data_IF_105996979661
#
_entry.id   IF_105996979661
#
_cell.length_a   1.000
_cell.length_b   1.000
_cell.length_c   1.000
_cell.angle_alpha   90.00
_cell.angle_beta   90.00
_cell.angle_gamma   90.00
#
_symmetry.space_group_name_H-M   'P 1'
#
loop_
_entity.id
_entity.type
_entity.pdbx_description
1 polymer ?
#
# COMPACT_ATOMS: atom_id res chain seq x y z
N UNK A 1 23.95 3.85 -7.51
CA UNK A 1 23.54 4.78 -6.21
C UNK A 1 23.55 4.32 -4.73
N UNK A 2 23.74 4.63 -4.20
CA UNK A 2 23.47 4.01 -2.65
C UNK A 2 21.95 4.90 -1.74
N UNK A 3 21.22 3.89 -1.28
CA UNK A 3 19.44 4.31 -1.54
C UNK A 3 19.29 3.88 -0.12
N UNK A 4 18.70 4.81 0.35
CA UNK A 4 18.37 4.37 1.85
C UNK A 4 16.88 4.50 1.92
N UNK A 5 16.42 3.53 2.96
CA UNK A 5 14.85 3.37 2.74
C UNK A 5 14.61 4.10 4.31
N UNK A 6 13.25 4.71 4.17
CA UNK A 6 12.42 5.03 5.60
C UNK A 6 10.94 4.49 5.11
N UNK A 7 10.74 3.54 6.19
CA UNK A 7 9.32 2.54 5.71
C UNK A 7 8.49 2.77 7.44
N UNK A 8 6.93 2.66 6.63
CA UNK A 8 6.46 2.80 7.89
C UNK A 8 6.03 1.58 8.35
N UNK A 9 5.87 0.71 9.55
CA UNK A 9 5.82 -0.38 9.37
C UNK A 9 4.35 -0.97 10.37
N UNK A 10 3.86 -0.14 10.10
CA UNK A 10 2.08 -0.19 10.71
C UNK A 10 1.09 -1.09 9.49
N UNK A 11 1.47 -1.19 8.36
CA UNK A 11 0.96 -1.46 7.28
C UNK A 11 1.81 -2.68 6.51
N UNK A 12 0.92 -3.58 5.99
CA UNK A 12 2.24 -4.48 5.50
C UNK A 12 2.49 -4.16 4.03
N UNK A 13 1.32 -3.35 3.20
CA UNK A 13 1.82 -2.60 2.14
C UNK A 13 2.85 -2.29 1.93
N UNK A 14 3.52 -1.45 2.82
CA UNK A 14 4.67 -0.14 2.27
C UNK A 14 5.73 -1.22 2.46
N UNK A 15 5.75 -2.17 2.93
CA UNK A 15 6.95 -3.22 3.97
C UNK A 15 7.14 -3.62 2.52
N UNK A 16 6.19 -4.30 1.76
CA UNK A 16 5.90 -5.03 0.31
C UNK A 16 6.47 -4.39 -0.36
N UNK A 17 5.81 -3.03 -0.57
CA UNK A 17 6.26 -1.96 -1.82
C UNK A 17 8.27 -1.82 -2.26
N UNK A 18 8.12 -1.48 -0.94
CA UNK A 18 9.72 -1.69 -0.06
C UNK A 18 11.05 -2.89 -0.63
N UNK A 19 10.44 -3.66 -0.36
CA UNK A 19 10.51 -5.17 -0.89
C UNK A 19 11.06 -5.03 -2.58
N UNK A 20 10.04 -5.04 -3.49
CA UNK A 20 9.34 -4.74 -4.88
C UNK A 20 10.32 -3.83 -5.29
N UNK A 21 10.28 -2.18 -4.40
CA UNK A 21 11.52 -1.53 -5.04
C UNK A 21 13.28 -1.86 -4.97
N UNK A 22 13.29 -2.63 -3.93
CA UNK A 22 14.35 -3.04 -3.09
C UNK A 22 14.80 -4.14 -4.70
N UNK A 23 14.52 -4.71 -5.14
CA UNK A 23 14.41 -5.53 -6.04
C UNK A 23 14.43 -5.16 -6.97
N UNK A 24 13.84 -4.13 -7.65
CA UNK A 24 14.05 -3.47 -8.69
C UNK A 24 15.17 -2.58 -9.18
N UNK A 25 15.50 -1.87 -7.98
CA UNK A 25 17.47 -0.88 -7.94
C UNK A 25 18.34 -2.02 -8.08
N UNK A 26 18.42 -3.16 -7.51
CA UNK A 26 19.08 -4.43 -7.82
C UNK A 26 19.42 -4.68 -8.85
N UNK A 27 18.24 -4.79 -9.98
CA UNK A 27 18.49 -5.30 -10.86
C UNK A 27 19.15 -4.28 -11.61
N UNK A 28 19.46 -2.85 -11.65
CA UNK A 28 19.89 -1.57 -12.06
C UNK A 28 21.16 -1.07 -11.36
N UNK A 29 21.58 -2.17 -10.72
CA UNK A 29 23.52 -1.90 -10.16
C UNK A 29 22.94 -0.54 -8.92
N UNK A 30 21.93 -0.43 -8.55
CA UNK A 30 21.68 0.25 -7.11
C UNK A 30 21.41 -0.48 -5.74
N UNK A 31 22.26 -0.66 -4.56
CA UNK A 31 22.00 -0.56 -3.34
C UNK A 31 21.65 0.41 -1.90
N UNK A 32 20.76 -0.77 -1.45
CA UNK A 32 20.10 -0.13 -0.21
C UNK A 32 21.06 -0.36 0.91
N UNK A 33 21.23 0.63 1.28
CA UNK A 33 22.87 0.41 2.40
C UNK A 33 21.75 0.52 3.71
N UNK A 34 20.64 0.98 3.88
CA UNK A 34 19.68 0.95 5.47
C UNK A 34 18.88 1.60 5.24
N UNK A 35 17.84 0.90 6.05
CA UNK A 35 16.24 1.11 5.94
C UNK A 35 16.22 1.54 7.60
N UNK A 36 15.39 2.68 8.05
CA UNK A 36 14.70 2.86 9.21
C UNK A 36 13.10 2.63 9.05
N UNK A 37 13.00 1.45 10.54
CA UNK A 37 11.54 0.92 9.93
C UNK A 37 10.64 1.89 11.36
N UNK A 38 9.84 2.94 11.10
CA UNK A 38 8.97 3.05 11.33
C UNK A 38 7.38 2.75 12.37
N UNK A 39 7.37 2.45 13.55
CA UNK A 39 6.50 1.63 14.31
C UNK A 39 5.55 2.94 15.13
N UNK A 40 4.72 2.15 15.80
CA UNK A 40 3.79 2.78 17.38
C UNK A 40 3.96 1.95 17.98
N UNK A 41 4.53 0.81 18.15
CA UNK A 41 4.45 0.13 19.44
C UNK A 41 3.83 -1.33 19.27
N UNK A 42 2.80 -1.08 18.19
CA UNK A 42 1.56 -1.98 17.83
C UNK A 42 1.47 -3.49 17.22
N UNK A 43 2.73 -3.49 16.43
CA UNK A 43 2.76 -4.53 15.62
C UNK A 43 4.52 -4.76 15.56
N UNK A 44 5.29 -5.70 16.07
CA UNK A 44 6.16 -6.18 15.47
C UNK A 44 6.95 -6.10 14.48
N UNK A 45 8.35 -5.91 13.85
CA UNK A 45 8.55 -5.83 12.47
C UNK A 45 8.50 -6.87 12.09
N UNK A 46 7.79 -7.76 10.78
CA UNK A 46 7.71 -8.53 10.62
C UNK A 46 9.09 -9.07 10.10
N UNK A 47 9.78 -10.41 10.30
CA UNK A 47 11.14 -11.15 9.97
C UNK A 47 11.43 -11.20 8.42
N UNK A 48 10.31 -11.51 7.93
CA UNK A 48 10.68 -11.44 6.46
C UNK A 48 11.34 -10.68 5.68
N UNK A 49 10.88 -9.46 6.77
CA UNK A 49 11.23 -7.78 5.98
C UNK A 49 12.79 -7.49 6.34
N UNK A 50 12.82 -7.93 7.21
CA UNK A 50 14.65 -7.64 7.55
C UNK A 50 15.11 -8.63 6.86
N UNK A 51 14.99 -10.03 6.50
CA UNK A 51 15.50 -10.97 5.50
C UNK A 51 15.72 -10.79 4.09
N UNK A 52 14.18 -10.09 3.63
CA UNK A 52 14.19 -9.40 1.90
C UNK A 52 14.97 -8.31 1.58
N UNK A 53 15.33 -7.71 2.49
CA UNK A 53 15.62 -6.29 2.12
C UNK A 53 17.42 -6.52 1.99
N UNK A 54 17.82 -7.25 2.35
CA UNK A 54 19.25 -7.23 2.82
C UNK A 54 20.56 -5.86 2.96
N UNK A 55 19.96 -5.55 4.11
CA UNK A 55 20.50 -4.38 4.77
C UNK A 55 19.83 -4.13 5.57
N UNK A 56 21.17 -3.43 7.21
CA UNK A 56 20.73 -3.36 8.03
C UNK A 56 19.77 -2.42 8.11
N UNK A 57 18.72 -2.70 8.97
CA UNK A 57 17.54 -2.34 9.51
C UNK A 57 17.37 -2.02 11.22
N UNK A 58 16.79 -0.63 11.44
CA UNK A 58 16.69 -0.02 12.90
C UNK A 58 15.11 -0.05 12.57
N UNK A 59 14.74 -0.53 13.41
CA UNK A 59 13.40 0.34 14.37
C UNK A 59 12.72 1.12 14.60
N UNK A 60 12.86 2.00 14.64
CA UNK A 60 12.30 3.46 15.43
C UNK A 60 10.83 3.86 15.85
N UNK A 61 10.62 4.28 16.92
CA UNK A 61 9.32 5.06 17.71
C UNK A 61 9.04 6.10 16.42
N UNK A 62 7.78 5.87 15.50
CA UNK A 62 6.97 6.58 15.23
C UNK A 62 6.24 7.39 15.02
N UNK A 63 5.38 8.61 15.16
CA UNK A 63 4.26 9.01 14.94
C UNK A 63 3.39 8.36 14.14
N UNK A 64 2.24 7.69 14.63
CA UNK A 64 1.19 6.58 13.78
C UNK A 64 0.19 6.82 14.07
N UNK A 65 -1.55 6.37 13.51
CA UNK A 65 -2.40 6.29 14.14
C UNK A 65 -2.78 5.63 14.68
N UNK A 66 -3.35 6.08 15.89
CA UNK A 66 -4.56 5.21 17.21
C UNK A 66 -5.52 4.94 16.60
N UNK A 67 -6.09 3.30 16.90
CA UNK A 67 -7.39 2.81 16.74
C UNK A 67 -8.32 2.64 17.69
N UNK A 68 -9.27 3.21 18.05
CA UNK A 68 -10.06 2.59 19.03
C UNK A 68 -10.91 1.63 18.38
N UNK A 69 -10.35 0.77 19.55
CA UNK A 69 -11.15 -0.52 19.34
C UNK A 69 -10.95 -1.25 17.96
N UNK A 70 -11.89 -1.89 17.14
CA UNK A 70 -11.85 -3.10 16.63
C UNK A 70 -11.96 -2.21 15.27
N UNK A 71 -11.99 -0.54 14.99
CA UNK A 71 -13.19 -0.36 13.91
C UNK A 71 -13.08 1.00 13.41
N UNK A 72 -11.70 2.04 14.33
CA UNK A 72 -11.94 3.06 13.59
C UNK A 72 -10.89 4.11 14.18
N UNK A 73 -9.89 4.84 12.94
CA UNK A 73 -8.88 6.28 13.65
C UNK A 73 -9.68 7.11 14.29
N UNK A 74 -9.12 7.10 15.55
CA UNK A 74 -9.35 8.19 16.82
C UNK A 74 -8.27 9.27 16.47
N UNK A 75 -8.68 10.10 16.05
CA UNK A 75 -7.94 11.68 15.94
C UNK A 75 -7.38 11.97 17.23
N UNK A 76 -8.15 12.42 18.14
CA UNK A 76 -8.27 12.88 20.05
C UNK A 76 -6.81 11.78 20.53
N UNK A 77 -7.22 10.61 20.53
CA UNK A 77 -6.56 9.39 21.24
C UNK A 77 -4.94 9.63 20.47
N UNK A 78 -4.73 9.93 18.59
CA UNK A 78 -3.68 10.29 18.07
C UNK A 78 -3.14 11.23 18.54
N UNK A 79 -3.27 12.44 18.66
CA UNK A 79 -3.05 13.75 19.02
C UNK A 79 -2.57 13.53 20.85
N UNK A 80 -3.41 13.11 21.54
CA UNK A 80 -2.59 12.58 22.65
C UNK A 80 -1.53 11.60 23.13
N UNK A 81 -1.34 10.53 22.69
CA UNK A 81 -0.49 9.71 21.97
C UNK A 81 0.96 10.28 21.08
N UNK A 82 0.36 11.56 20.18
CA UNK A 82 1.55 11.83 19.53
C UNK A 82 2.06 12.98 20.98
N UNK A 83 1.81 13.78 21.48
CA UNK A 83 1.80 14.37 22.96
C UNK A 83 2.97 13.57 23.47
N UNK A 84 2.47 12.69 23.88
CA UNK A 84 3.19 11.87 25.29
C UNK A 84 4.54 11.45 24.56
N UNK A 85 4.30 11.04 23.22
CA UNK A 85 5.64 10.21 22.50
C UNK A 85 6.47 11.66 22.29
N UNK A 86 6.94 12.68 22.54
CA UNK A 86 7.27 13.96 21.98
C UNK A 86 8.65 13.82 22.17
N UNK A 87 9.54 13.74 23.36
CA UNK A 87 10.44 13.49 23.58
C UNK A 87 11.26 11.54 22.84
N UNK A 88 10.43 10.96 22.89
CA UNK A 88 11.18 9.29 21.90
C UNK A 88 11.10 9.67 20.71
N UNK A 89 9.91 10.77 20.09
CA UNK A 89 10.12 10.60 18.68
C UNK A 89 11.38 11.76 18.38
N UNK A 90 11.74 12.74 19.11
CA UNK A 90 12.95 13.96 19.01
C UNK A 90 14.32 13.03 18.80
N UNK A 91 14.21 11.81 19.82
CA UNK A 91 15.58 10.83 20.14
C UNK A 91 15.42 10.08 18.52
N UNK A 92 14.33 9.80 18.21
CA UNK A 92 13.69 8.97 16.93
C UNK A 92 14.81 9.82 15.47
N UNK A 93 14.32 11.29 15.59
CA UNK A 93 14.61 11.78 14.57
C UNK A 93 16.45 11.96 14.72
N UNK A 94 16.98 12.47 15.89
CA UNK A 94 18.57 11.85 15.97
C UNK A 94 18.98 10.86 15.77
N UNK A 95 18.22 10.06 15.77
CA UNK A 95 18.88 8.11 15.55
C UNK A 95 19.04 8.64 13.69
N UNK A 96 17.79 8.88 13.56
CA UNK A 96 17.83 8.60 11.71
C UNK A 96 18.57 9.64 10.92
N UNK A 97 19.03 10.95 11.66
CA UNK A 97 20.29 11.98 11.00
C UNK A 97 21.25 11.49 11.43
N UNK A 98 21.57 10.62 12.48
CA UNK A 98 22.94 10.02 12.72
C UNK A 98 22.78 8.60 11.65
N UNK A 99 22.11 7.76 11.46
CA UNK A 99 21.83 7.04 10.36
C UNK A 99 21.99 7.47 9.28
N UNK A 100 21.53 8.52 8.39
CA UNK A 100 22.05 8.98 7.05
C UNK A 100 22.89 9.72 6.87
N UNK A 101 23.85 10.07 7.88
CA UNK A 101 25.37 10.95 8.01
C UNK A 101 26.19 9.27 8.23
N UNK A 102 25.88 8.16 8.50
CA UNK A 102 26.60 6.85 8.86
C UNK A 102 26.58 6.84 7.31
N UNK A 103 25.75 5.99 6.92
CA UNK A 103 25.06 5.61 5.49
C UNK A 103 25.66 6.34 4.69
N UNK A 104 25.75 7.46 3.93
CA UNK A 104 26.40 8.42 3.37
C UNK A 104 25.20 8.43 1.80
N UNK A 105 23.96 8.33 1.77
CA UNK A 105 23.01 7.73 0.80
C UNK A 105 22.75 8.86 -0.30
N UNK A 106 22.68 8.35 -1.29
CA UNK A 106 22.70 9.28 -2.68
C UNK A 106 21.35 10.04 -2.50
N UNK A 107 20.09 9.21 -2.45
CA UNK A 107 18.82 9.49 -2.29
C UNK A 107 18.08 8.54 -1.07
N UNK A 108 17.24 9.16 -0.35
CA UNK A 108 16.50 8.50 0.24
C UNK A 108 14.96 8.29 -0.26
N UNK A 109 14.73 6.89 -0.15
CA UNK A 109 13.49 6.70 -0.34
C UNK A 109 12.01 6.41 0.60
N UNK A 110 11.11 7.29 0.27
CA UNK A 110 10.13 7.37 2.47
C UNK A 110 8.93 6.69 1.68
N UNK A 111 8.76 5.51 2.18
CA UNK A 111 7.19 4.46 2.10
C UNK A 111 6.29 5.13 3.28
N UNK A 112 5.70 6.32 3.02
CA UNK A 112 4.94 7.33 3.68
C UNK A 112 5.28 7.09 5.39
N UNK A 113 6.71 7.08 5.59
CA UNK A 113 7.24 7.20 7.02
C UNK A 113 7.63 8.45 7.50
N UNK A 114 6.42 9.10 8.47
CA UNK A 114 6.54 10.42 9.04
C UNK A 114 7.58 11.21 9.75
N UNK A 115 8.79 10.55 10.13
CA UNK A 115 10.01 10.99 10.88
C UNK A 115 10.85 11.27 9.93
N UNK A 116 11.15 10.57 8.59
CA UNK A 116 11.79 11.29 7.35
C UNK A 116 11.41 12.96 7.61
N UNK A 117 9.99 13.11 7.59
CA UNK A 117 9.37 13.98 6.60
C UNK A 117 9.37 15.00 7.75
N UNK A 118 9.08 15.31 9.02
CA UNK A 118 9.65 15.82 10.25
C UNK A 118 11.34 16.13 10.07
N UNK A 119 12.10 15.33 9.85
CA UNK A 119 13.39 15.33 9.81
C UNK A 119 14.00 16.64 8.76
N UNK A 120 13.02 16.10 7.58
CA UNK A 120 13.49 17.11 6.60
C UNK A 120 12.45 18.48 6.74
N UNK A 121 11.87 18.73 7.47
CA UNK A 121 11.35 20.05 7.35
C UNK A 121 11.70 20.61 8.70
N UNK A 122 12.38 19.94 10.07
CA UNK A 122 13.55 21.12 10.91
C UNK A 122 14.22 20.79 10.52
N UNK A 123 15.51 20.08 9.93
CA UNK A 123 17.07 20.31 9.84
C UNK A 123 17.72 20.36 7.83
N UNK A 124 16.48 20.52 7.30
CA UNK A 124 16.34 20.64 6.07
C UNK A 124 16.70 19.28 5.00
N UNK A 125 16.40 18.97 3.94
CA UNK A 125 16.79 18.31 3.24
C UNK A 125 18.09 18.30 2.61
N UNK A 126 19.08 17.20 3.47
CA UNK A 126 20.43 17.29 2.68
C UNK A 126 20.30 16.25 1.38
N UNK A 127 19.77 15.54 1.47
CA UNK A 127 19.80 14.29 0.65
C UNK A 127 18.41 14.58 -0.24
N UNK A 128 19.02 14.38 -1.53
CA UNK A 128 17.30 13.96 -2.03
C UNK A 128 16.56 13.15 -1.62
N UNK A 129 14.99 12.91 -1.77
CA UNK A 129 14.15 12.66 -1.63
C UNK A 129 13.13 12.59 -1.96
N UNK A 130 12.77 11.11 -2.15
CA UNK A 130 11.57 10.52 -2.63
C UNK A 130 10.73 10.42 -1.99
N UNK A 131 9.55 10.21 -1.70
CA UNK A 131 8.10 9.62 -0.94
C UNK A 131 7.02 8.87 -2.37
N UNK A 132 6.94 8.04 -1.55
CA UNK A 132 6.31 7.00 -2.57
C UNK A 132 5.13 6.79 -1.65
N UNK A 133 3.96 6.71 -2.36
CA UNK A 133 2.28 5.92 -1.91
C UNK A 133 1.45 6.65 -2.78
N UNK A 134 0.18 5.77 -2.62
CA UNK A 134 -1.04 5.57 -3.45
C UNK A 134 -1.56 7.01 -3.32
N UNK A 135 -1.31 7.61 -1.86
CA UNK A 135 -2.12 8.52 -1.46
C UNK A 135 -1.82 9.96 -1.97
N UNK A 136 -0.82 9.92 -2.70
CA UNK A 136 -0.31 11.01 -3.35
C UNK A 136 -1.21 11.26 -5.05
N UNK A 137 -1.70 10.30 -5.00
CA UNK A 137 -2.05 10.54 -6.52
C UNK A 137 -3.63 11.21 -5.99
N UNK A 138 -3.78 12.00 -4.66
CA UNK A 138 -5.48 12.77 -3.97
C UNK A 138 -4.96 14.04 -4.35
N UNK A 139 -3.55 14.64 -5.14
CA UNK A 139 -3.12 16.16 -5.52
C UNK A 139 -2.96 15.86 -7.11
N UNK A 140 -3.24 14.59 -7.58
CA UNK A 140 -3.64 14.50 -8.90
C UNK A 140 -5.50 15.12 -9.62
N UNK A 141 -5.56 15.37 -10.84
CA UNK A 141 -6.70 15.93 -11.27
C UNK A 141 -7.50 14.40 -11.75
N UNK A 142 -6.84 13.58 -11.97
CA UNK A 142 -7.37 12.29 -12.19
C UNK A 142 -8.06 11.80 -11.48
N UNK A 143 -7.77 11.76 -10.16
CA UNK A 143 -8.12 10.96 -8.69
C UNK A 143 -9.80 11.32 -8.80
N UNK A 144 -10.75 10.47 -8.54
CA UNK A 144 -12.03 10.52 -8.33
C UNK A 144 -12.54 11.57 -7.45
N UNK A 145 -13.32 12.73 -7.96
CA UNK A 145 -13.85 13.13 -7.18
C UNK A 145 -15.36 13.07 -6.01
N UNK A 146 -14.64 12.92 -4.78
CA UNK A 146 -15.29 12.19 -3.42
C UNK A 146 -15.82 13.38 -2.79
N UNK A 147 -16.85 13.32 -2.49
CA UNK A 147 -17.91 14.46 -1.73
C UNK A 147 -17.48 14.17 0.09
N UNK A 148 -17.62 12.38 0.01
CA UNK A 148 -17.75 12.06 1.21
C UNK A 148 -16.43 12.09 2.08
N UNK A 149 -16.17 12.29 3.51
CA UNK A 149 -15.37 12.65 4.41
C UNK A 149 -14.22 13.70 4.36
N UNK A 150 -14.88 15.02 4.22
CA UNK A 150 -14.31 15.97 3.76
C UNK A 150 -13.05 16.60 4.64
N UNK A 151 -13.45 16.62 6.13
CA UNK A 151 -12.42 17.30 7.15
C UNK A 151 -11.73 15.55 7.42
N UNK A 152 -11.73 14.77 7.29
CA UNK A 152 -10.77 13.56 6.94
C UNK A 152 -10.12 13.43 5.96
N UNK A 153 -10.05 13.72 4.78
CA UNK A 153 -8.98 14.08 3.89
C UNK A 153 -8.72 15.39 3.91
N UNK A 154 -8.88 16.23 4.05
CA UNK A 154 -7.93 17.35 4.63
C UNK A 154 -6.66 17.08 5.39
N UNK A 155 -7.28 16.20 6.84
CA UNK A 155 -6.80 15.49 7.70
C UNK A 155 -5.49 14.85 7.08
N UNK A 156 -5.39 14.20 6.15
CA UNK A 156 -4.92 13.01 5.13
C UNK A 156 -3.94 13.80 4.10
N UNK A 157 -3.94 15.29 3.83
CA UNK A 157 -3.98 15.94 2.85
C UNK A 157 -2.47 16.73 3.70
N UNK A 158 -2.94 17.39 5.04
CA UNK A 158 -1.76 17.57 6.36
C UNK A 158 -1.14 16.79 6.13
N UNK A 159 -1.36 15.64 6.76
CA UNK A 159 -0.37 14.42 6.85
C UNK A 159 0.46 13.90 5.73
N UNK A 160 0.14 14.19 4.84
CA UNK A 160 0.72 13.80 2.92
C UNK A 160 1.76 14.80 3.57
N UNK A 161 1.47 16.17 3.11
CA UNK A 161 2.42 17.54 3.13
C UNK A 161 3.65 17.40 4.44
N UNK A 162 3.32 17.09 5.80
CA UNK A 162 4.52 17.08 6.77
C UNK A 162 4.86 15.70 5.76
N UNK A 163 4.64 14.36 5.82
CA UNK A 163 5.35 12.99 5.56
C UNK A 163 6.25 13.31 4.03
N UNK A 164 6.04 14.27 3.12
CA UNK A 164 6.40 14.50 1.88
C UNK A 164 6.94 15.78 1.89
N UNK A 165 7.47 16.68 3.03
CA UNK A 165 8.11 17.72 3.23
C UNK A 165 9.50 17.65 2.42
N UNK A 166 9.61 18.79 1.60
CA UNK A 166 10.71 18.38 0.39
C UNK A 166 11.14 17.54 0.11
N UNK A 167 10.27 16.37 -0.87
CA UNK A 167 10.05 15.40 -1.06
C UNK A 167 9.84 15.66 -2.72
N UNK A 168 10.42 14.80 -3.16
CA UNK A 168 9.60 14.67 -4.63
C UNK A 168 8.85 13.30 -4.32
N UNK A 169 7.18 13.25 -4.97
CA UNK A 169 6.43 12.28 -5.04
C UNK A 169 6.34 11.50 -6.40
N UNK A 170 6.24 10.18 -5.92
CA UNK A 170 6.14 8.54 -6.56
C UNK A 170 4.47 8.53 -6.24
N UNK A 171 3.63 8.88 -7.14
CA UNK A 171 2.36 8.64 -6.70
C UNK A 171 1.78 7.31 -7.40
N UNK A 172 1.55 5.97 -6.48
CA UNK A 172 1.76 4.74 -7.46
C UNK A 172 0.36 4.92 -7.67
N UNK A 173 -0.36 4.12 -8.63
CA UNK A 173 -1.53 4.59 -8.89
C UNK A 173 -2.42 3.50 -9.76
N UNK A 174 -3.58 2.90 -10.21
CA UNK A 174 -3.96 1.96 -10.82
C UNK A 174 -3.61 1.75 -12.59
N UNK A 175 -4.04 3.79 -13.09
CA UNK A 175 -3.64 3.43 -14.48
C UNK A 175 -2.74 4.67 -14.93
N UNK A 176 -2.13 4.35 -16.10
CA UNK A 176 -1.35 5.71 -15.95
C UNK A 176 -1.85 7.06 -16.11
N UNK A 177 -0.98 8.46 -15.87
CA UNK A 177 -1.77 9.65 -15.74
C UNK A 177 -0.17 10.43 -16.04
N UNK A 178 -0.35 11.70 -16.54
CA UNK A 178 0.78 12.44 -16.96
C UNK A 178 1.61 12.95 -15.75
N UNK A 179 2.75 13.20 -15.23
CA UNK A 179 3.18 14.00 -14.41
C UNK A 179 3.02 15.45 -14.30
N UNK A 180 2.61 15.60 -12.76
CA UNK A 180 2.97 16.47 -12.56
C UNK A 180 3.71 17.62 -11.72
N UNK A 181 4.84 18.48 -13.01
CA UNK A 181 5.88 19.10 -12.23
C UNK A 181 5.85 20.07 -11.32
N UNK A 182 5.07 20.88 -11.55
CA UNK A 182 4.95 21.65 -10.30
C UNK A 182 4.81 21.47 -9.09
N UNK A 183 3.96 20.05 -8.52
CA UNK A 183 4.07 19.71 -7.61
C UNK A 183 4.64 18.85 -7.36
N UNK A 184 5.92 18.56 -8.17
CA UNK A 184 7.16 17.14 -8.23
C UNK A 184 6.60 16.01 -8.43
N UNK A 185 5.34 15.87 -8.97
CA UNK A 185 4.74 14.80 -8.94
C UNK A 185 5.14 13.75 -9.59
N UNK A 186 5.62 12.07 -9.90
CA UNK A 186 5.53 11.28 -10.79
C UNK A 186 4.61 10.25 -10.64
N UNK A 187 3.78 9.76 -11.73
CA UNK A 187 3.17 8.66 -11.79
C UNK A 187 3.36 7.67 -11.67
N UNK A 188 3.06 6.61 -11.16
CA UNK A 188 3.85 5.31 -10.79
C UNK A 188 2.98 4.12 -10.86
N UNK A 189 3.78 3.33 -12.03
CA UNK A 189 2.59 1.94 -11.38
C UNK A 189 2.56 1.16 -10.06
N UNK A 190 1.89 0.15 -9.74
CA UNK A 190 1.57 -0.19 -8.27
C UNK A 190 3.35 -1.11 -8.16
N UNK A 191 3.78 -1.26 -7.28
CA UNK A 191 5.36 -1.86 -6.71
C UNK A 191 4.99 -3.28 -6.23
N UNK A 192 4.55 -4.10 -7.35
CA UNK A 192 4.29 -5.58 -6.78
C UNK A 192 5.38 -6.34 -6.14
N UNK A 193 5.32 -7.10 -5.46
CA UNK A 193 6.28 -8.35 -4.97
C UNK A 193 6.74 -9.54 -6.16
N UNK A 194 7.86 -10.05 -6.76
CA UNK A 194 7.85 -10.49 -7.63
C UNK A 194 7.29 -12.07 -7.41
N UNK A 195 7.04 -12.98 -5.71
CA UNK A 195 6.29 -13.78 -5.73
C UNK A 195 4.88 -14.26 -6.82
N UNK A 196 4.01 -12.52 -6.82
CA UNK A 196 2.65 -12.94 -7.14
C UNK A 196 3.32 -13.06 -8.85
N UNK A 197 4.03 -12.81 -9.81
CA UNK A 197 4.65 -12.55 -11.22
C UNK A 197 4.95 -14.43 -11.31
N UNK A 198 5.11 -15.20 -10.55
CA UNK A 198 5.47 -16.84 -10.74
C UNK A 198 3.90 -17.19 -10.17
N UNK A 199 2.95 -16.84 -9.74
CA UNK A 199 2.03 -17.89 -9.50
C UNK A 199 0.83 -18.22 -10.76
N UNK A 200 1.09 -19.37 -10.71
CA UNK A 200 -0.11 -19.52 -11.83
C UNK A 200 -1.75 -19.66 -11.21
N UNK A 201 -2.17 -18.61 -12.38
CA UNK A 201 -3.54 -18.35 -12.41
C UNK A 201 -4.50 -19.68 -12.22
N UNK A 202 -5.44 -19.89 -11.78
CA UNK A 202 -6.59 -20.99 -11.85
C UNK A 202 -8.00 -20.61 -11.56
N UNK A 203 -8.70 -20.99 -12.26
CA UNK A 203 -10.25 -20.67 -11.23
C UNK A 203 -10.89 -21.86 -10.34
N UNK A 204 -10.85 -21.81 -8.96
CA UNK A 204 -11.34 -22.27 -8.18
C UNK A 204 -12.39 -21.68 -8.05
N UNK A 205 -13.34 -23.10 -6.95
CA UNK A 205 -14.91 -22.89 -6.56
C UNK A 205 -15.04 -22.14 -5.37
N UNK A 206 -13.80 -21.55 -4.77
CA UNK A 206 -14.09 -21.01 -2.92
C UNK A 206 -13.54 -18.95 -3.89
N UNK A 207 -14.11 -18.57 -2.53
CA UNK A 207 -14.13 -17.46 -2.57
C UNK A 207 -12.81 -17.19 -1.53
N UNK A 208 -11.91 -15.86 -1.98
CA UNK A 208 -10.98 -15.57 -1.34
C UNK A 208 -11.68 -14.26 0.03
N UNK A 209 -11.16 -14.40 0.85
CA UNK A 209 -11.53 -13.06 1.66
C UNK A 209 -10.04 -12.56 2.64
N UNK A 210 -10.24 -11.39 2.32
CA UNK A 210 -9.10 -10.76 3.32
C UNK A 210 -9.96 -9.69 4.09
N UNK A 211 -9.41 -9.40 5.70
CA UNK A 211 -9.60 -8.39 6.74
C UNK A 211 -8.78 -8.26 6.89
N UNK A 212 -8.54 -6.82 6.72
CA UNK A 212 -7.45 -6.03 7.67
C UNK A 212 -7.98 -6.24 9.36
N UNK A 213 -9.13 -6.19 9.75
CA UNK A 213 -9.95 -5.63 11.17
C UNK A 213 -10.24 -7.52 11.37
N UNK A 214 -9.70 -8.43 12.03
CA UNK A 214 -10.31 -9.68 12.17
C UNK A 214 -12.04 -9.06 12.97
N UNK A 215 -12.75 -7.87 13.44
CA UNK A 215 -14.01 -7.42 14.03
C UNK A 215 -14.73 -7.73 12.70
N UNK A 216 -14.94 -7.96 11.44
CA UNK A 216 -15.46 -8.10 10.37
C UNK A 216 -15.63 -9.64 10.37
N UNK A 217 -15.03 -10.56 10.91
CA UNK A 217 -15.44 -11.91 10.85
C UNK A 217 -16.56 -12.14 11.41
N UNK A 218 -17.53 -12.02 12.00
CA UNK A 218 -18.41 -12.01 12.59
C UNK A 218 -19.34 -11.71 10.83
N UNK A 219 -19.13 -10.27 9.97
CA UNK A 219 -20.05 -10.74 8.67
C UNK A 219 -20.02 -11.69 7.89
N UNK A 220 -18.49 -12.34 7.67
CA UNK A 220 -18.64 -13.33 7.18
C UNK A 220 -19.37 -14.56 7.53
N UNK A 221 -18.77 -14.84 8.74
CA UNK A 221 -19.77 -16.13 9.29
C UNK A 221 -21.31 -15.92 9.01
N UNK A 222 -21.94 -14.77 9.43
CA UNK A 222 -23.40 -14.77 9.21
C UNK A 222 -23.88 -14.31 7.51
N UNK A 223 -22.93 -14.29 6.71
CA UNK A 223 -23.38 -14.37 5.29
C UNK A 223 -23.00 -15.86 4.62
N UNK A 224 -21.94 -16.53 5.12
CA UNK A 224 -21.82 -18.32 5.04
C UNK A 224 -23.06 -19.09 5.65
N UNK A 225 -23.85 -18.73 6.91
CA UNK A 225 -24.95 -19.38 7.61
C UNK A 225 -25.96 -19.43 6.43
N UNK A 226 -26.30 -18.38 5.73
CA UNK A 226 -27.29 -18.23 4.58
C UNK A 226 -26.88 -19.09 3.41
N UNK A 227 -25.16 -19.37 3.06
CA UNK A 227 -24.90 -19.28 2.17
C UNK A 227 -23.99 -20.47 2.56
N UNK A 228 -24.17 -22.17 3.10
CA UNK A 228 -23.22 -22.75 3.82
C UNK A 228 -23.19 -23.77 2.52
N UNK A 229 -22.63 -23.96 1.09
CA UNK A 229 -22.27 -24.62 0.32
C UNK A 229 -21.44 -23.81 -0.91
N UNK A 230 -20.99 -22.57 -0.50
CA UNK A 230 -19.95 -21.96 -0.74
C UNK A 230 -18.71 -22.08 0.13
N UNK A 231 -17.64 -22.30 -0.77
CA UNK A 231 -16.15 -22.61 0.29
C UNK A 231 -15.84 -21.13 0.14
N UNK A 232 -14.90 -20.81 1.39
CA UNK A 232 -14.74 -19.12 1.63
C UNK A 232 -13.11 -19.68 2.57
N UNK A 233 -12.06 -19.31 1.83
CA UNK A 233 -11.02 -19.18 2.90
C UNK A 233 -10.89 -17.81 3.05
N UNK A 234 -10.82 -17.19 4.57
CA UNK A 234 -10.89 -16.14 4.91
C UNK A 234 -10.00 -15.99 6.10
N UNK A 235 -8.94 -14.59 5.23
CA UNK A 235 -7.59 -14.28 6.12
C UNK A 235 -7.91 -13.49 7.15
N UNK A 236 -7.47 -12.98 8.20
CA UNK A 236 -7.63 -12.32 9.23
C UNK A 236 -6.13 -11.95 10.23
N UNK A 237 -5.85 -10.85 10.65
CA UNK A 237 -5.28 -10.65 11.55
C UNK A 237 -5.50 -10.58 12.95
N UNK A 238 -5.43 -11.48 13.73
CA UNK A 238 -6.59 -11.79 14.76
C UNK A 238 -5.38 -12.29 16.19
N UNK A 239 -4.68 -11.69 16.83
CA UNK A 239 -4.08 -11.92 18.06
C UNK A 239 -4.26 -13.46 18.54
N UNK A 240 -3.31 -14.66 18.99
CA UNK A 240 -3.56 -15.51 19.28
C UNK A 240 -4.17 -16.49 18.90
N UNK A 241 -4.53 -16.23 17.05
CA UNK A 241 -5.47 -17.14 16.46
C UNK A 241 -4.72 -18.36 15.91
N UNK A 242 -4.94 -19.49 15.72
CA UNK A 242 -4.24 -21.09 14.79
C UNK A 242 -4.15 -20.10 13.63
N UNK A 243 -2.89 -21.10 13.01
CA UNK A 243 -2.29 -20.80 11.69
C UNK A 243 -3.51 -21.22 10.71
N UNK A 244 -4.80 -21.79 10.98
CA UNK A 244 -5.93 -22.36 10.29
C UNK A 244 -7.01 -22.75 11.56
N UNK A 245 -8.15 -22.33 11.11
CA UNK A 245 -9.85 -22.74 12.00
C UNK A 245 -10.64 -22.94 11.30
N UNK A 246 -10.72 -24.20 11.02
CA UNK A 246 -12.15 -24.45 10.08
C UNK A 246 -13.24 -24.55 10.84
N UNK A 247 -13.95 -23.93 10.42
CA UNK A 247 -15.61 -22.79 11.64
C UNK A 247 -16.13 -23.87 10.91
N UNK A 248 -16.80 -24.19 9.74
CA UNK A 248 -17.60 -25.07 8.75
C UNK A 248 -17.10 -25.95 8.13
N UNK A 249 -17.30 -27.11 6.91
CA UNK A 249 -16.96 -27.50 6.24
C UNK A 249 -16.49 -26.88 4.94
N UNK A 250 -17.04 -25.69 4.98
CA UNK A 250 -16.88 -24.37 3.85
C UNK A 250 -16.63 -23.54 3.97
N UNK A 251 -16.19 -23.19 5.55
CA UNK A 251 -15.95 -21.99 5.91
C UNK A 251 -14.23 -22.04 6.95
N UNK A 252 -13.10 -21.71 6.30
CA UNK A 252 -11.80 -21.67 7.17
C UNK A 252 -11.22 -20.42 6.77
N UNK A 253 -11.01 -19.95 8.66
CA UNK A 253 -10.24 -18.77 9.10
C UNK A 253 -8.80 -19.63 8.52
N UNK A 254 -7.62 -18.34 8.38
CA UNK A 254 -6.52 -18.50 8.11
C UNK A 254 -5.86 -17.16 8.43
N UNK A 255 -4.57 -17.64 9.91
CA UNK A 255 -3.78 -16.67 10.12
C UNK A 255 -3.09 -15.91 8.68
N UNK A 256 -2.73 -14.47 8.44
CA UNK A 256 -1.90 -13.93 7.22
C UNK A 256 -0.54 -14.59 6.75
N UNK A 257 -0.13 -15.71 5.90
CA UNK A 257 1.06 -15.59 5.65
C UNK A 257 1.28 -15.41 4.15
N UNK A 258 1.96 -14.82 3.91
CA UNK A 258 2.15 -14.32 2.36
C UNK A 258 2.07 -15.22 1.28
N UNK A 259 3.09 -15.88 1.35
CA UNK A 259 2.72 -17.26 0.48
C UNK A 259 1.35 -17.67 0.22
N UNK A 260 1.00 -18.61 1.29
CA UNK A 260 -0.45 -19.12 1.42
C UNK A 260 -1.37 -18.27 1.22
N UNK A 261 -1.18 -16.98 1.09
CA UNK A 261 -2.41 -16.03 0.79
C UNK A 261 -2.36 -15.95 -0.46
N UNK A 262 -0.65 -15.56 -1.04
CA UNK A 262 -1.03 -15.72 -2.73
C UNK A 262 -1.63 -16.62 -3.56
N UNK A 263 -1.11 -17.80 -3.32
CA UNK A 263 -1.21 -19.38 -3.84
C UNK A 263 -2.74 -19.62 -3.83
N UNK A 264 -3.60 -19.42 -2.87
CA UNK A 264 -5.14 -19.33 -2.95
C UNK A 264 -5.53 -18.02 -3.22
N UNK A 265 -5.21 -16.76 -3.37
CA UNK A 265 -5.88 -15.44 -4.33
C UNK A 265 -5.34 -16.00 -5.88
N UNK A 266 -4.26 -17.16 -6.10
CA UNK A 266 -4.10 -17.06 -7.71
C UNK A 266 -5.15 -18.38 -8.09
N UNK A 267 -5.40 -19.39 -7.39
CA UNK A 267 -6.34 -20.34 -7.39
C UNK A 267 -7.76 -20.23 -6.97
N UNK A 268 -8.13 -18.89 -6.34
CA UNK A 268 -9.99 -19.02 -5.97
C UNK A 268 -10.82 -18.50 -7.43
N UNK A 269 -11.79 -18.27 -6.85
CA UNK A 269 -12.88 -17.51 -7.62
C UNK A 269 -13.06 -16.69 -8.12
N UNK A 270 -13.12 -15.71 -6.99
CA UNK A 270 -12.80 -14.18 -6.61
C UNK A 270 -12.50 -13.78 -5.19
N UNK A 271 -11.93 -12.51 -5.26
CA UNK A 271 -11.41 -12.18 -3.80
C UNK A 271 -12.41 -10.80 -3.31
N UNK A 272 -12.72 -10.44 -2.06
CA UNK A 272 -13.09 -9.90 -1.31
C UNK A 272 -12.01 -9.28 -0.57
N UNK A 273 -11.96 -7.88 -0.49
CA UNK A 273 -10.74 -7.14 0.43
C UNK A 273 -11.16 -6.09 1.06
N UNK A 274 -10.63 -5.36 2.24
CA UNK A 274 -11.21 -4.09 2.75
C UNK A 274 -10.58 -3.19 2.33
N UNK A 275 -10.60 -3.49 0.80
CA UNK A 275 -9.53 -2.21 -0.29
C UNK A 275 -8.27 -1.41 0.16
N UNK A 276 -7.49 -2.49 0.42
CA UNK A 276 -5.96 -2.11 0.80
C UNK A 276 -5.23 -2.29 -0.66
N UNK A 277 -4.58 -0.89 -0.99
CA UNK A 277 -4.42 -0.74 -2.03
C UNK A 277 -3.67 -1.89 -2.91
N UNK A 278 -2.36 -3.00 -2.40
CA UNK A 278 -1.76 -3.88 -2.87
C UNK A 278 -2.62 -4.67 -2.76
N UNK A 279 -3.60 -5.37 -1.93
CA UNK A 279 -4.63 -6.12 -2.41
C UNK A 279 -5.31 -6.50 -3.88
N UNK A 280 -6.11 -5.29 -3.52
CA UNK A 280 -6.33 -4.68 -5.11
C UNK A 280 -5.71 -4.82 -6.16
N UNK A 281 -4.34 -4.48 -6.13
CA UNK A 281 -3.86 -4.33 -7.14
C UNK A 281 -3.11 -6.33 -7.15
N UNK A 282 -3.37 -6.99 -6.46
CA UNK A 282 -2.56 -8.70 -6.36
C UNK A 282 -4.09 -9.31 -6.93
N UNK A 283 -4.92 -8.62 -6.42
CA UNK A 283 -6.14 -8.89 -7.19
C UNK A 283 -6.03 -9.10 -8.91
N UNK A 284 -6.45 -7.66 -9.02
CA UNK A 284 -6.37 -7.35 -10.80
C UNK A 284 -5.08 -7.60 -11.49
N UNK A 285 -3.85 -7.70 -10.93
CA UNK A 285 -3.09 -8.92 -11.75
C UNK A 285 -3.75 -9.88 -11.84
N UNK A 286 -3.77 -10.40 -11.03
CA UNK A 286 -4.31 -12.21 -11.06
C UNK A 286 -5.43 -12.44 -11.84
N UNK A 287 -6.47 -11.52 -12.73
CA UNK A 287 -7.57 -11.31 -13.36
C UNK A 287 -8.85 -11.65 -12.58
N UNK A 288 -8.61 -11.62 -10.97
CA UNK A 288 -9.90 -12.02 -10.32
C UNK A 288 -10.84 -11.29 -10.55
N UNK A 289 -11.99 -11.50 -9.90
CA UNK A 289 -13.25 -10.69 -9.59
C UNK A 289 -12.79 -10.04 -8.42
N UNK A 290 -13.21 -8.50 -7.94
CA UNK A 290 -13.19 -8.08 -6.90
C UNK A 290 -14.48 -7.51 -6.48
N UNK A 291 -14.43 -7.28 -5.01
CA UNK A 291 -15.15 -7.10 -4.30
C UNK A 291 -14.32 -6.44 -2.95
N UNK A 292 -14.77 -4.50 -2.97
CA UNK A 292 -14.04 -4.12 -1.85
C UNK A 292 -14.94 -3.64 -0.90
N UNK A 293 -15.06 -3.43 0.42
CA UNK A 293 -15.61 -3.27 1.54
C UNK A 293 -14.77 -2.55 2.23
N UNK A 294 -14.45 -1.46 2.00
CA UNK A 294 -13.82 -0.61 3.29
C UNK A 294 -14.23 -0.53 4.68
N UNK A 295 -13.58 -0.82 4.86
CA UNK A 295 -13.10 -0.57 6.93
C UNK A 295 -14.20 0.93 7.58
N UNK A 296 -14.89 0.87 8.09
CA UNK A 296 -15.85 1.84 8.38
C UNK A 296 -15.16 2.83 9.07
N UNK A 297 -15.33 4.09 8.50
CA UNK A 297 -14.79 5.14 8.75
C UNK A 297 -12.92 5.36 8.24
N UNK A 298 -12.54 4.81 7.89
CA UNK A 298 -11.15 4.25 7.27
C UNK A 298 -11.18 4.97 5.73
N UNK A 299 -10.85 5.95 6.03
CA UNK A 299 -10.57 7.04 4.64
C UNK A 299 -9.76 6.50 3.65
N UNK A 300 -8.49 6.13 3.87
CA UNK A 300 -8.12 5.99 3.00
C UNK A 300 -8.37 4.16 1.99
N UNK A 301 -9.12 3.49 2.79
CA UNK A 301 -9.26 2.20 1.86
C UNK A 301 -10.87 2.39 1.49
N UNK A 302 -11.58 3.43 1.06
CA UNK A 302 -12.59 3.77 0.93
C UNK A 302 -12.35 4.80 -0.44
N UNK A 303 -10.93 5.81 -0.64
CA UNK A 303 -10.31 6.08 -1.20
C UNK A 303 -9.86 5.52 -1.97
N UNK A 304 -9.24 4.72 -1.84
CA UNK A 304 -8.97 3.63 -2.55
C UNK A 304 -9.91 2.64 -3.68
N UNK A 305 -10.87 2.48 -2.77
CA UNK A 305 -11.93 1.42 -3.69
C UNK A 305 -12.83 2.30 -4.58
N UNK A 306 -12.50 3.61 -4.46
CA UNK A 306 -13.46 4.85 -5.33
C UNK A 306 -12.79 4.75 -6.41
N UNK A 307 -11.29 4.53 -6.54
CA UNK A 307 -10.62 4.85 -7.27
C UNK A 307 -10.28 3.68 -8.14
N UNK A 308 -10.07 2.60 -7.33
CA UNK A 308 -9.94 1.19 -7.93
C UNK A 308 -11.47 0.83 -8.82
N UNK A 309 -12.78 0.92 -8.32
CA UNK A 309 -13.81 1.08 -9.29
C UNK A 309 -13.97 2.00 -10.39
N UNK A 310 -13.45 3.00 -10.13
CA UNK A 310 -13.71 4.21 -11.36
C UNK A 310 -12.04 3.22 -12.72
N UNK A 311 -11.56 3.09 -11.46
CA UNK A 311 -10.08 1.86 -12.98
C UNK A 311 -10.46 0.82 -13.50
N UNK A 312 -11.94 -0.16 -13.52
CA UNK A 312 -12.87 -1.02 -13.30
C UNK A 312 -11.99 -2.20 -12.94
N UNK A 313 -11.33 -1.78 -11.86
CA UNK A 313 -10.72 -2.89 -11.08
C UNK A 313 -11.05 -4.33 -10.34
N UNK A 314 -12.96 -3.54 -9.93
CA UNK A 314 -13.49 -4.29 -9.00
C UNK A 314 -14.67 -3.64 -8.87
N UNK A 315 -15.42 -4.06 -7.86
CA UNK A 315 -16.80 -3.46 -7.31
C UNK A 315 -16.37 -2.84 -6.13
N UNK A 316 -17.26 -1.89 -5.46
CA UNK A 316 -17.24 -1.15 -4.44
C UNK A 316 -18.08 -1.89 -3.97
N UNK A 317 -18.90 -2.22 -2.15
CA UNK A 317 -19.86 -1.88 -1.88
C UNK A 317 -19.66 -1.50 -0.30
N UNK A 318 -20.39 -1.24 0.87
CA UNK A 318 -20.32 -0.81 1.97
C UNK A 318 -20.64 -1.99 3.13
N UNK A 319 -20.96 -3.45 2.67
CA UNK A 319 -21.26 -4.88 3.47
C UNK A 319 -20.68 -5.38 2.38
N UNK A 320 -20.49 -6.72 3.08
CA UNK A 320 -19.51 -7.66 2.40
C UNK A 320 -21.19 -8.84 1.66
N UNK A 321 -21.48 -8.17 0.57
CA UNK A 321 -22.07 -8.96 -0.25
C UNK A 321 -21.55 -10.09 -0.64
N UNK A 322 -21.08 -11.25 -0.57
CA UNK A 322 -20.32 -11.72 -1.65
C UNK A 322 -20.87 -12.64 -2.64
N UNK A 323 -22.40 -12.23 -2.45
CA UNK A 323 -23.30 -13.14 -3.10
C UNK A 323 -23.02 -12.07 -5.10
N UNK A 324 -22.99 -10.95 -5.07
CA UNK A 324 -22.39 -10.31 -6.12
C UNK A 324 -21.37 -10.95 -6.78
N UNK A 325 -20.20 -11.84 -6.23
CA UNK A 325 -19.44 -12.46 -6.83
C UNK A 325 -19.89 -13.95 -7.05
N UNK A 326 -20.81 -14.29 -6.82
CA UNK A 326 -21.37 -15.52 -7.46
C UNK A 326 -21.86 -15.62 -8.57
N UNK A 327 -22.41 -14.51 -9.79
CA UNK A 327 -22.31 -14.41 -10.65
C UNK A 327 -21.38 -14.64 -11.72
N UNK A 328 -21.79 -15.16 -13.02
CA UNK A 328 -20.82 -15.57 -13.90
C UNK A 328 -20.04 -15.10 -14.45
N UNK A 329 -20.81 -13.78 -14.84
CA UNK A 329 -20.10 -12.47 -15.73
C UNK A 329 -19.82 -11.15 -14.70
N UNK A 330 -19.02 -11.68 -13.38
CA UNK A 330 -18.26 -10.69 -12.64
C UNK A 330 -17.11 -10.27 -13.29
N UNK A 331 -16.98 -8.53 -13.57
CA UNK A 331 -15.87 -7.60 -14.03
C UNK A 331 -14.64 -8.02 -13.01
N UNK A 332 -13.65 -8.20 -14.45
CA UNK A 332 -12.51 -8.79 -13.92
C UNK A 332 -11.30 -7.19 -14.82
N UNK A 333 -10.12 -7.40 -13.41
CA UNK A 333 -9.57 -6.01 -14.28
C UNK A 333 -9.34 -6.33 -15.50
N UNK A 334 -8.93 -4.35 -16.30
CA UNK A 334 -8.92 -4.88 -18.09
C UNK A 334 -7.57 -4.95 -18.33
N UNK A 335 -7.03 -5.82 -19.52
CA UNK A 335 -5.71 -5.93 -20.03
C UNK A 335 -4.90 -4.68 -19.69
N UNK A 336 -5.07 -3.81 -20.11
CA UNK A 336 -4.03 -2.55 -20.16
C UNK A 336 -3.20 -2.25 -18.37
N UNK A 337 -3.90 -2.55 -17.63
CA UNK A 337 -3.62 -2.91 -16.17
C UNK A 337 -2.66 -3.85 -15.99
N UNK A 338 -2.30 -4.70 -16.34
CA UNK A 338 -0.85 -5.80 -16.68
C UNK A 338 0.35 -5.17 -17.07
N UNK A 339 0.08 -4.43 -18.58
CA UNK A 339 0.75 -3.67 -19.24
C UNK A 339 1.24 -2.33 -18.52
N UNK A 340 0.40 -1.36 -17.75
CA UNK A 340 0.47 -0.72 -16.93
C UNK A 340 1.76 -0.93 -15.80
N UNK A 341 1.19 -2.17 -15.18
CA UNK A 341 2.26 -2.89 -13.81
C UNK A 341 3.86 -3.50 -14.73
N UNK A 342 3.61 -3.62 -16.25
CA UNK A 342 4.59 -4.44 -16.47
C UNK A 342 6.10 -3.22 -16.57
N UNK A 343 5.67 -1.61 -16.32
CA UNK A 343 6.47 -0.43 -16.85
C UNK A 343 6.90 -0.24 -15.24
N UNK A 344 6.73 -1.30 -14.24
CA UNK A 344 6.67 -0.29 -12.89
C UNK A 344 8.39 -0.27 -12.73
N UNK A 345 9.29 -0.84 -12.92
CA UNK A 345 10.52 -0.84 -12.80
C UNK A 345 11.45 0.15 -13.26
N UNK A 346 10.52 0.38 -14.39
CA UNK A 346 11.62 0.85 -15.28
C UNK A 346 11.40 2.89 -14.93
N UNK A 347 9.77 2.82 -14.71
CA UNK A 347 9.15 4.26 -14.12
C UNK A 347 9.54 4.83 -12.64
N UNK A 348 9.71 3.49 -11.97
CA UNK A 348 9.93 3.38 -10.38
C UNK A 348 11.57 3.30 -10.04
N UNK A 349 12.39 3.19 -10.59
CA UNK A 349 13.64 3.40 -10.72
C UNK A 349 13.89 4.56 -11.76
N UNK A 350 13.98 4.80 -12.66
CA UNK A 350 13.97 5.88 -13.41
C UNK A 350 13.94 7.58 -12.78
N UNK A 351 12.45 7.46 -11.65
CA UNK A 351 11.84 8.10 -10.99
C UNK A 351 13.10 8.67 -10.21
N UNK A 352 13.69 7.37 -9.43
CA UNK A 352 14.67 7.66 -8.39
C UNK A 352 15.91 8.11 -8.87
N UNK A 353 16.46 7.64 -10.00
CA UNK A 353 17.35 8.38 -10.25
C UNK A 353 17.45 9.28 -10.41
N UNK A 354 16.62 9.82 -11.37
CA UNK A 354 16.46 11.74 -11.60
C UNK A 354 16.11 12.67 -10.69
N UNK A 355 15.89 11.95 -9.27
CA UNK A 355 15.93 12.75 -8.43
C UNK A 355 16.99 12.92 -7.62
N UNK A 356 17.71 11.63 -7.49
CA UNK A 356 18.62 11.77 -7.09
C UNK A 356 20.17 12.76 -7.77
N UNK A 357 19.48 12.59 -9.03
CA UNK A 357 20.98 13.43 -9.95
C UNK A 357 20.24 15.29 -10.00
N UNK A 358 19.03 15.43 -10.07
CA UNK A 358 18.40 16.64 -9.83
C UNK A 358 17.24 16.79 -9.63
N UNK A 359 17.16 18.17 -9.05
CA UNK A 359 15.84 18.94 -7.92
C UNK A 359 14.93 18.93 -9.20
N UNK A 360 14.64 18.40 -10.01
CA UNK A 360 14.17 18.85 -11.08
C UNK A 360 13.16 17.63 -11.67
N UNK A 361 11.59 17.72 -11.80
CA UNK A 361 11.10 16.97 -12.22
C UNK A 361 11.44 16.45 -13.51
N UNK A 362 10.90 15.29 -14.41
CA UNK A 362 11.02 14.17 -15.31
C UNK A 362 9.85 14.76 -16.27
N UNK A 363 10.34 15.02 -17.25
CA UNK A 363 9.94 14.73 -18.56
C UNK A 363 9.81 13.07 -18.67
N UNK A 364 8.91 12.37 -18.74
CA UNK A 364 8.69 11.30 -19.10
C UNK A 364 9.19 10.78 -20.60
N UNK A 365 10.24 9.35 -20.87
CA UNK A 365 10.19 9.10 -22.26
C UNK A 365 8.82 9.45 -23.43
N UNK A 366 9.15 9.38 -24.35
CA UNK A 366 8.13 9.61 -25.55
C UNK A 366 6.98 8.08 -25.26
N UNK A 367 7.79 7.16 -24.73
CA UNK A 367 7.19 5.62 -24.65
C UNK A 367 6.51 5.71 -23.64
N UNK A 368 6.04 6.74 -22.64
CA UNK A 368 5.63 6.55 -21.45
C UNK A 368 4.38 7.44 -21.38
N UNK A 369 3.83 7.79 -22.79
CA UNK A 369 2.82 8.97 -22.91
C UNK A 369 1.56 7.62 -23.13
N UNK A 370 0.38 8.01 -22.54
CA UNK A 370 -0.67 7.95 -22.46
C UNK A 370 -1.26 7.22 -24.15
N UNK A 371 -1.27 6.10 -24.52
CA UNK A 371 -2.17 5.59 -25.68
C UNK A 371 -3.44 6.48 -25.90
N UNK A 372 -3.00 7.61 -26.54
CA UNK A 372 -4.37 8.87 -27.42
C UNK A 372 -4.80 8.64 -28.29
N UNK A 373 -5.93 7.35 -27.69
CA UNK A 373 -7.33 7.20 -28.36
C UNK A 373 -8.10 5.87 -27.31
N UNK A 374 -9.28 7.01 -27.04
CA UNK A 374 -10.41 6.67 -27.07
C UNK A 374 -10.83 5.77 -25.91
N UNK A 375 -10.86 6.85 -24.58
CA UNK A 375 -12.16 6.87 -23.76
C UNK A 375 -12.79 8.48 -23.58
N UNK A 376 -13.53 8.76 -24.38
CA UNK A 376 -14.93 9.82 -24.29
C UNK A 376 -14.83 9.25 -22.46
N UNK A 377 -14.96 10.71 -21.79
CA UNK A 377 -15.83 10.70 -20.77
C UNK A 377 -17.27 10.68 -20.84
#
# INVERSE_FOLDING_TARGET
MRVFFTVQGEGRGHLTQALALRAMLARRGHEVVGVVLGHNGQRPAPGYFAEGIGAPVWVQRSPGFVFKGARGVCAGATLYEVGLGLPTYLRSLWQLRRRLRQCQPDVVVNFLEPLLGLHNACFGARVPTVVVGHQYLLEHPVFPRVAEFPASRRIMRGYLQVVGARSARLALSFYPAPPLPERRLTVCPPLLRAQLFEQEVTRGNYLLVYLLNHGYAEAIRKWHERHPHVPIHCFYDKPGAPDEEQATPNLCFHRLKGEKFLRLMAGCRAVVTTAGFETVCEAAWLRKPLLMVPVENHVEQYLNACDAEQAGLGMRDRTFQLSRLLAPDCPVAPAGFREWVARAASVAVTAVETWAMHDCPLELPAEARPLADGVAL
#
